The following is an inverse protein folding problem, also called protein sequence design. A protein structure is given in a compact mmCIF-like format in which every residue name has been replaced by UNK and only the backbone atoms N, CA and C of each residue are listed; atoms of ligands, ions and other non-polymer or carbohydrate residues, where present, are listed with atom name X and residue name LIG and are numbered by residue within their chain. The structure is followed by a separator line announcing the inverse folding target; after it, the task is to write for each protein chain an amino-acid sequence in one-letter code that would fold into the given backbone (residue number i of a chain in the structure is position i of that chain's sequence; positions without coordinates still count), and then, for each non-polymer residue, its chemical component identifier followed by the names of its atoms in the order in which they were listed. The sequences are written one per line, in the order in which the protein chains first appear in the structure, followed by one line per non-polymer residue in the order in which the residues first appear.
data_IF_553390884492
#
_entry.id   IF_553390884492
#
_cell.length_a   1.000
_cell.length_b   1.000
_cell.length_c   1.000
_cell.angle_alpha   90.00
_cell.angle_beta   90.00
_cell.angle_gamma   90.00
#
_symmetry.space_group_name_H-M   'P 1'
#
loop_
_entity.id
_entity.type
_entity.pdbx_description
1 polymer ?
#
# COMPACT_ATOMS: atom_id res chain seq x y z
N UNK A 1 -24.79 33.81 -29.62
CA UNK A 1 -25.43 35.03 -29.52
C UNK A 1 -24.10 36.28 -30.44
N UNK A 2 -24.63 36.72 -31.17
CA UNK A 2 -25.35 37.80 -31.68
C UNK A 2 -24.00 38.72 -31.12
N UNK A 3 -23.43 39.60 -31.85
CA UNK A 3 -24.20 40.08 -33.41
C UNK A 3 -22.72 40.22 -34.41
N UNK A 4 -23.12 40.13 -35.33
CA UNK A 4 -22.55 41.03 -36.89
C UNK A 4 -23.50 42.15 -37.08
N UNK A 5 -22.67 43.14 -37.20
CA UNK A 5 -23.28 44.63 -37.86
C UNK A 5 -22.50 45.74 -38.36
N UNK A 6 -21.59 45.54 -39.14
CA UNK A 6 -21.60 46.61 -39.67
C UNK A 6 -20.61 46.66 -41.18
N UNK A 7 -22.12 46.29 -42.00
CA UNK A 7 -22.24 46.85 -43.74
C UNK A 7 -22.60 48.17 -44.33
N UNK A 8 -21.88 48.42 -45.27
CA UNK A 8 -21.96 49.73 -46.29
C UNK A 8 -20.96 50.71 -46.08
N UNK A 9 -20.16 50.94 -46.86
CA UNK A 9 -19.95 51.79 -47.77
C UNK A 9 -19.21 51.69 -49.33
N UNK A 10 -19.88 51.08 -50.19
CA UNK A 10 -19.26 51.14 -51.68
C UNK A 10 -18.70 52.47 -52.00
N UNK A 11 -17.41 52.69 -52.57
CA UNK A 11 -17.29 54.32 -53.32
C UNK A 11 -17.74 54.30 -54.49
N UNK A 12 -18.55 56.10 -54.35
CA UNK A 12 -19.10 56.38 -54.93
C UNK A 12 -18.08 56.86 -56.59
N UNK A 13 -18.48 56.67 -57.42
CA UNK A 13 -18.53 56.48 -58.88
C UNK A 13 -18.17 57.90 -58.91
N UNK A 14 -16.57 58.81 -59.31
CA UNK A 14 -16.05 59.74 -59.85
C UNK A 14 -17.33 60.60 -60.93
N UNK A 15 -18.23 61.34 -60.62
CA UNK A 15 -18.53 62.19 -61.35
C UNK A 15 -17.64 63.02 -61.98
N UNK A 16 -17.64 62.66 -63.79
CA UNK A 16 -17.05 63.34 -64.61
C UNK A 16 -17.23 64.78 -64.67
N UNK A 17 -15.87 65.56 -63.65
CA UNK A 17 -15.74 66.62 -64.40
C UNK A 17 -15.88 67.27 -65.60
N UNK A 18 -16.74 67.92 -66.39
CA UNK A 18 -17.00 67.98 -68.01
C UNK A 18 -16.21 69.87 -67.70
N UNK A 19 -14.86 69.82 -67.83
CA UNK A 19 -13.70 70.36 -67.83
C UNK A 19 -13.88 71.39 -69.45
N UNK A 20 -14.77 72.60 -69.58
CA UNK A 20 -15.27 73.34 -70.33
C UNK A 20 -13.75 74.75 -70.57
N UNK A 21 -12.37 74.33 -71.25
CA UNK A 21 -11.24 75.20 -71.62
C UNK A 21 -12.00 76.66 -72.11
N UNK A 22 -12.10 77.42 -71.25
CA UNK A 22 -11.70 79.03 -71.77
C UNK A 22 -10.73 79.29 -70.86
N UNK A 23 -9.55 80.02 -71.32
CA UNK A 23 -8.00 80.38 -71.20
C UNK A 23 -8.72 81.67 -70.27
N UNK A 24 -9.80 81.78 -69.47
CA UNK A 24 -9.86 83.04 -68.84
C UNK A 24 -9.71 83.35 -67.87
N UNK A 25 -9.12 84.04 -66.89
CA UNK A 25 -8.96 83.76 -65.16
C UNK A 25 -10.11 84.26 -64.79
N UNK A 26 -10.39 82.86 -64.00
CA UNK A 26 -11.60 83.02 -63.08
C UNK A 26 -11.92 84.44 -62.29
N UNK A 27 -13.48 84.81 -62.46
CA UNK A 27 -13.60 85.89 -61.88
C UNK A 27 -13.76 85.53 -60.33
N UNK A 28 -14.29 86.56 -59.16
CA UNK A 28 -14.30 86.47 -58.04
C UNK A 28 -15.47 85.99 -57.72
N UNK A 29 -16.55 86.47 -58.54
CA UNK A 29 -17.87 85.70 -57.81
C UNK A 29 -17.81 83.90 -58.71
N UNK A 30 -17.10 83.74 -59.75
CA UNK A 30 -17.55 82.37 -60.34
C UNK A 30 -16.84 81.71 -59.31
N UNK A 31 -15.57 81.76 -58.61
CA UNK A 31 -14.96 80.74 -57.46
C UNK A 31 -16.21 81.27 -56.50
N UNK A 32 -16.97 82.25 -55.94
CA UNK A 32 -17.90 81.91 -54.80
C UNK A 32 -18.68 80.89 -55.18
N UNK A 33 -19.40 81.18 -56.41
CA UNK A 33 -20.31 80.18 -56.90
C UNK A 33 -20.01 78.94 -57.11
N UNK A 34 -18.70 78.28 -57.16
CA UNK A 34 -18.78 77.25 -57.20
C UNK A 34 -18.24 76.73 -56.09
N UNK A 35 -17.56 77.50 -55.13
CA UNK A 35 -16.64 76.96 -54.25
C UNK A 35 -17.54 77.25 -52.77
N UNK A 36 -18.91 78.32 -52.87
CA UNK A 36 -19.79 78.30 -51.80
C UNK A 36 -18.50 79.88 -51.58
N UNK A 37 -19.56 80.30 -50.85
CA UNK A 37 -19.70 81.75 -49.86
C UNK A 37 -18.14 81.87 -48.70
N UNK A 38 -18.55 80.86 -47.83
CA UNK A 38 -17.82 80.55 -46.67
C UNK A 38 -15.91 80.05 -47.27
N UNK A 39 -16.15 78.92 -47.48
CA UNK A 39 -14.44 78.56 -48.53
C UNK A 39 -14.41 79.46 -49.51
N UNK A 40 -15.18 80.44 -50.52
CA UNK A 40 -13.73 80.87 -51.12
C UNK A 40 -13.59 82.16 -50.30
N UNK A 41 -14.20 82.62 -48.85
CA UNK A 41 -13.91 83.86 -48.04
C UNK A 41 -12.57 83.51 -47.63
N UNK A 42 -12.34 82.36 -47.19
CA UNK A 42 -11.42 81.44 -46.59
C UNK A 42 -10.45 81.83 -47.14
N UNK A 43 -10.05 81.10 -48.78
CA UNK A 43 -8.89 81.16 -49.86
C UNK A 43 -8.82 82.59 -50.39
N UNK A 44 -9.92 83.90 -50.21
CA UNK A 44 -9.15 85.23 -49.92
C UNK A 44 -8.60 85.59 -49.08
N UNK A 45 -8.65 85.51 -48.08
CA UNK A 45 -8.27 85.83 -46.59
C UNK A 45 -6.60 85.78 -46.52
N UNK A 46 -6.67 84.10 -47.13
CA UNK A 46 -4.96 83.87 -47.25
C UNK A 46 -4.45 83.74 -48.60
N UNK A 47 -4.84 84.53 -49.28
CA UNK A 47 -4.07 84.37 -50.99
C UNK A 47 -3.36 85.56 -50.76
N UNK A 48 -2.11 86.21 -51.45
CA UNK A 48 -1.53 86.87 -52.01
C UNK A 48 -2.11 88.11 -52.46
N UNK A 49 -1.92 89.00 -51.91
CA UNK A 49 -2.37 90.84 -52.59
C UNK A 49 -2.97 91.00 -53.79
N UNK A 50 -1.50 90.27 -54.35
CA UNK A 50 -1.22 90.45 -55.95
C UNK A 50 -2.08 89.35 -56.58
N UNK A 51 -2.37 87.95 -56.38
CA UNK A 51 -3.03 87.29 -56.77
C UNK A 51 -4.97 88.03 -56.89
N UNK A 52 -5.11 88.45 -55.67
CA UNK A 52 -6.53 88.99 -55.30
C UNK A 52 -6.43 90.35 -56.54
N UNK A 53 -6.03 91.14 -56.94
CA UNK A 53 -5.80 92.48 -57.76
C UNK A 53 -6.45 91.47 -59.14
N UNK A 54 -5.62 90.42 -59.39
CA UNK A 54 -5.93 89.97 -60.84
C UNK A 54 -7.33 89.27 -60.68
N UNK A 55 -7.63 89.06 -59.95
CA UNK A 55 -9.38 88.33 -59.83
C UNK A 55 -10.53 89.61 -60.04
N UNK A 56 -10.21 90.71 -59.39
CA UNK A 56 -11.25 91.85 -59.10
C UNK A 56 -10.99 92.69 -60.75
N UNK A 57 -9.69 92.25 -61.97
CA UNK A 57 -9.72 92.95 -62.96
C UNK A 57 -10.61 92.51 -64.02
N UNK A 58 -11.88 93.52 -64.43
CA UNK A 58 -12.52 93.15 -65.15
C UNK A 58 -11.58 92.94 -66.90
N UNK A 59 -11.48 92.56 -67.39
CA UNK A 59 -11.20 91.70 -69.07
C UNK A 59 -10.88 92.85 -69.81
N UNK A 60 -10.00 93.67 -69.32
CA UNK A 60 -10.14 94.59 -70.27
C UNK A 60 -9.03 94.35 -71.39
N UNK A 61 -9.52 93.89 -72.60
CA UNK A 61 -9.07 94.06 -73.73
C UNK A 61 -8.69 95.36 -74.22
N UNK A 62 -7.51 95.21 -74.17
CA UNK A 62 -6.56 96.90 -75.03
C UNK A 62 -5.79 97.26 -73.59
N UNK A 63 -4.43 96.84 -73.85
CA UNK A 63 -3.04 97.51 -73.20
C UNK A 63 -1.86 97.13 -73.47
N UNK A 64 -1.75 97.46 -74.69
CA UNK A 64 -0.68 98.00 -76.01
C UNK A 64 -0.51 99.34 -76.57
N UNK A 65 -0.57 100.10 -75.50
CA UNK A 65 -0.51 101.33 -75.92
C UNK A 65 0.44 102.05 -74.49
N UNK A 66 1.88 102.21 -75.00
CA UNK A 66 2.56 103.89 -74.53
C UNK A 66 2.97 103.68 -73.19
N UNK A 67 4.23 103.66 -72.60
CA UNK A 67 4.93 104.58 -71.46
C UNK A 67 6.07 105.55 -72.09
N UNK A 68 5.86 106.86 -72.07
CA UNK A 68 7.27 107.50 -72.35
C UNK A 68 8.22 107.31 -71.65
N UNK A 69 9.44 107.67 -72.48
CA UNK A 69 10.34 107.86 -72.14
C UNK A 69 10.88 109.01 -71.14
N UNK A 70 11.68 108.27 -70.01
CA UNK A 70 12.57 110.06 -69.32
C UNK A 70 14.22 109.74 -70.12
N UNK A 71 14.58 110.00 -71.53
CA UNK A 71 16.46 109.88 -71.29
C UNK A 71 16.10 111.58 -71.10
N UNK A 72 17.31 112.40 -70.28
CA UNK A 72 17.92 113.53 -69.89
C UNK A 72 18.83 113.41 -70.95
N UNK A 73 18.81 114.78 -71.42
CA UNK A 73 19.77 115.46 -72.61
C UNK A 73 21.53 115.56 -72.52
N UNK A 74 22.08 114.33 -72.96
CA UNK A 74 23.63 115.40 -73.86
C UNK A 74 23.25 115.48 -74.96
N UNK A 75 22.74 116.51 -75.10
CA UNK A 75 23.12 117.38 -76.56
C UNK A 75 24.54 118.49 -76.17
N UNK A 76 25.30 118.37 -76.76
CA UNK A 76 25.91 118.05 -78.75
C UNK A 76 26.99 118.01 -78.85
N UNK A 77 27.56 117.82 -80.14
CA UNK A 77 28.05 117.88 -81.28
C UNK A 77 27.64 117.23 -82.65
N UNK A 78 26.97 117.42 -83.81
CA UNK A 78 27.55 117.49 -85.00
C UNK A 78 26.78 115.91 -85.89
N UNK A 79 25.87 116.22 -86.65
CA UNK A 79 25.19 115.63 -87.62
C UNK A 79 26.61 114.95 -88.34
N UNK A 80 26.74 113.79 -88.97
CA UNK A 80 26.62 113.54 -90.22
C UNK A 80 25.49 112.40 -90.64
N UNK A 81 24.77 112.56 -91.42
CA UNK A 81 23.79 111.57 -92.35
C UNK A 81 24.58 111.43 -93.14
N UNK A 82 25.25 109.84 -93.32
CA UNK A 82 26.20 109.35 -94.02
C UNK A 82 24.99 107.74 -94.70
N UNK A 83 24.50 107.62 -95.83
CA UNK A 83 24.91 106.46 -96.31
C UNK A 83 25.65 105.35 -95.95
N UNK A 84 25.17 104.44 -95.06
CA UNK A 84 26.36 103.69 -94.38
C UNK A 84 27.16 103.00 -95.58
N UNK A 85 28.37 102.84 -95.15
CA UNK A 85 29.34 102.59 -96.42
C UNK A 85 29.60 101.06 -96.00
N UNK A 86 29.53 100.53 -97.08
CA UNK A 86 28.79 98.24 -97.15
C UNK A 86 30.31 97.85 -96.05
N UNK A 87 31.32 98.74 -95.27
CA UNK A 87 32.34 97.90 -93.93
C UNK A 87 31.68 97.93 -93.19
N UNK A 88 30.76 99.51 -93.03
CA UNK A 88 30.03 99.38 -91.59
C UNK A 88 28.76 98.73 -91.74
N UNK A 89 28.13 97.96 -92.49
CA UNK A 89 27.06 97.05 -92.48
C UNK A 89 27.78 96.15 -91.96
N UNK A 90 29.13 95.58 -93.11
CA UNK A 90 29.41 94.31 -92.63
C UNK A 90 29.95 94.34 -91.28
N UNK A 91 30.45 95.24 -90.28
CA UNK A 91 30.79 95.36 -89.09
C UNK A 91 29.75 94.94 -87.93
N UNK A 92 28.71 95.81 -88.28
CA UNK A 92 27.18 95.72 -88.02
C UNK A 92 26.33 94.30 -87.78
N UNK A 93 26.91 93.26 -89.09
CA UNK A 93 26.37 91.97 -89.13
C UNK A 93 27.39 91.04 -87.87
N UNK A 94 28.53 91.57 -88.24
CA UNK A 94 29.79 91.02 -87.10
C UNK A 94 29.20 91.08 -86.01
N UNK A 95 29.15 92.08 -85.59
CA UNK A 95 28.89 92.16 -83.99
C UNK A 95 27.71 91.67 -83.40
N UNK A 96 26.93 91.49 -84.74
CA UNK A 96 25.16 91.32 -84.26
C UNK A 96 25.43 89.57 -84.37
N UNK A 97 26.14 88.82 -84.79
CA UNK A 97 26.36 87.51 -85.30
C UNK A 97 27.26 87.29 -83.82
N UNK A 98 28.48 88.19 -83.25
CA UNK A 98 29.05 87.64 -82.16
C UNK A 98 28.14 87.98 -80.90
N UNK A 99 27.30 88.80 -80.65
CA UNK A 99 26.61 89.05 -80.01
C UNK A 99 25.81 87.93 -79.45
N UNK A 100 25.10 87.25 -80.47
CA UNK A 100 23.99 86.37 -80.29
C UNK A 100 24.80 84.81 -80.56
N UNK A 101 26.29 84.88 -81.30
CA UNK A 101 26.90 83.53 -80.92
C UNK A 101 27.43 83.50 -79.25
N UNK A 102 27.80 84.10 -78.96
CA UNK A 102 28.11 84.76 -77.12
C UNK A 102 26.70 84.65 -76.20
N UNK A 103 25.35 85.01 -77.03
CA UNK A 103 24.33 85.13 -76.10
C UNK A 103 23.75 83.32 -76.32
N UNK A 104 24.14 82.89 -77.33
CA UNK A 104 23.43 81.05 -77.46
C UNK A 104 24.84 80.27 -76.68
N UNK A 105 25.84 80.73 -76.77
CA UNK A 105 26.84 79.98 -76.22
C UNK A 105 26.77 80.15 -74.44
N UNK A 106 26.39 81.19 -73.66
CA UNK A 106 25.95 81.53 -72.51
C UNK A 106 24.45 80.61 -71.77
N UNK A 107 23.62 80.82 -73.15
CA UNK A 107 22.41 79.84 -72.80
C UNK A 107 22.49 78.31 -72.90
N UNK A 108 23.89 77.76 -73.68
CA UNK A 108 24.00 76.55 -73.92
C UNK A 108 24.69 75.88 -72.77
N UNK A 109 25.40 76.72 -71.85
CA UNK A 109 26.09 76.42 -70.64
C UNK A 109 25.17 76.87 -69.41
N UNK A 110 24.12 77.73 -69.10
CA UNK A 110 23.20 77.75 -68.33
C UNK A 110 22.10 76.41 -68.51
N UNK A 111 21.84 75.80 -69.88
CA UNK A 111 20.44 74.90 -70.21
C UNK A 111 21.86 73.65 -69.70
N UNK A 112 22.63 73.53 -70.11
CA UNK A 112 23.58 72.41 -69.44
C UNK A 112 23.92 72.10 -67.97
N UNK A 113 24.21 73.31 -67.44
CA UNK A 113 23.98 73.43 -65.65
C UNK A 113 22.77 73.06 -64.86
N UNK A 114 21.33 73.32 -65.57
CA UNK A 114 20.22 73.22 -64.81
C UNK A 114 20.12 71.84 -65.26
N UNK A 115 20.43 71.31 -66.61
CA UNK A 115 20.09 69.57 -66.78
C UNK A 115 21.30 68.92 -66.01
N UNK A 116 22.06 68.87 -65.52
CA UNK A 116 23.18 68.84 -64.56
C UNK A 116 22.58 68.52 -63.08
N UNK A 117 22.23 69.67 -62.59
CA UNK A 117 21.35 69.68 -61.24
C UNK A 117 20.79 69.02 -61.35
N UNK A 118 19.58 69.03 -61.91
CA UNK A 118 18.26 68.77 -62.14
C UNK A 118 18.42 66.90 -62.17
N UNK A 119 19.46 66.22 -62.90
CA UNK A 119 20.11 64.76 -63.32
C UNK A 119 20.80 64.53 -61.60
N UNK A 120 21.38 65.57 -60.93
CA UNK A 120 22.23 65.16 -59.68
C UNK A 120 20.80 65.23 -58.84
N UNK A 121 19.94 66.04 -58.74
CA UNK A 121 18.93 65.98 -57.56
C UNK A 121 18.03 64.47 -57.82
N UNK A 122 17.71 64.17 -59.28
CA UNK A 122 16.65 63.02 -59.39
C UNK A 122 17.71 61.99 -59.43
N UNK A 123 18.66 61.82 -59.41
CA UNK A 123 20.06 60.71 -58.83
C UNK A 123 19.58 60.30 -57.52
N UNK A 124 19.90 61.58 -56.57
CA UNK A 124 20.00 61.65 -55.14
C UNK A 124 18.35 61.32 -54.85
N UNK A 125 17.43 61.31 -55.16
CA UNK A 125 16.37 61.35 -54.96
C UNK A 125 15.93 60.03 -55.03
N UNK A 126 16.45 59.15 -56.16
CA UNK A 126 16.68 57.74 -56.42
C UNK A 126 17.23 57.09 -55.65
N UNK A 127 18.42 57.36 -54.96
CA UNK A 127 19.26 56.57 -54.28
C UNK A 127 18.35 56.66 -52.76
N UNK A 128 17.81 57.55 -52.46
CA UNK A 128 17.19 58.13 -50.76
C UNK A 128 16.14 56.91 -51.31
N UNK A 129 15.08 56.97 -52.21
CA UNK A 129 13.90 56.34 -52.26
C UNK A 129 14.28 54.17 -52.20
N UNK A 130 15.58 54.16 -52.76
CA UNK A 130 15.52 52.66 -52.96
C UNK A 130 16.42 51.98 -51.53
N UNK A 131 17.25 52.88 -50.91
CA UNK A 131 17.89 52.88 -49.50
C UNK A 131 16.59 53.07 -48.90
N UNK A 132 15.41 53.65 -48.84
CA UNK A 132 14.32 53.52 -48.05
C UNK A 132 13.69 52.04 -48.38
N UNK A 133 13.59 51.70 -49.82
CA UNK A 133 12.86 50.55 -49.99
C UNK A 133 13.36 49.51 -49.20
N UNK A 134 14.89 49.27 -49.73
CA UNK A 134 15.74 48.40 -49.40
C UNK A 134 15.76 48.35 -47.31
N UNK A 135 15.95 49.34 -46.47
CA UNK A 135 15.93 49.29 -45.30
C UNK A 135 14.25 48.67 -44.90
N UNK A 136 13.42 49.31 -46.00
CA UNK A 136 11.71 48.60 -45.40
C UNK A 136 11.60 46.96 -45.90
N UNK A 137 12.35 46.41 -46.96
CA UNK A 137 12.42 45.41 -46.44
C UNK A 137 13.04 44.55 -45.64
N UNK A 138 14.36 44.94 -45.31
CA UNK A 138 15.36 44.39 -44.35
C UNK A 138 14.19 44.31 -42.91
N UNK A 139 13.65 45.58 -42.50
CA UNK A 139 12.69 45.67 -41.19
C UNK A 139 11.72 44.71 -41.21
N UNK A 140 11.03 44.44 -42.66
CA UNK A 140 10.28 43.33 -42.93
C UNK A 140 10.39 41.97 -42.59
N UNK A 141 11.45 41.35 -43.36
CA UNK A 141 12.45 40.23 -43.18
C UNK A 141 12.59 40.17 -41.51
N UNK A 142 13.46 41.04 -40.85
CA UNK A 142 13.54 40.27 -39.24
C UNK A 142 12.19 40.51 -38.66
N UNK A 143 11.58 41.83 -38.57
CA UNK A 143 9.74 41.14 -38.16
C UNK A 143 9.25 39.66 -37.73
N UNK A 144 9.45 39.22 -39.54
CA UNK A 144 8.64 38.19 -39.74
C UNK A 144 9.95 37.03 -39.00
N UNK A 145 11.06 37.13 -39.43
CA UNK A 145 12.23 36.48 -38.39
C UNK A 145 11.71 36.04 -36.98
N UNK A 146 11.74 37.38 -35.91
CA UNK A 146 11.19 37.26 -34.67
C UNK A 146 9.95 36.56 -34.17
N UNK A 147 8.82 36.99 -35.54
CA UNK A 147 7.96 36.51 -34.82
C UNK A 147 7.78 34.43 -34.92
N UNK A 148 8.42 34.20 -36.11
CA UNK A 148 8.74 32.91 -36.19
C UNK A 148 9.48 32.10 -35.42
N UNK A 149 10.78 33.13 -35.03
CA UNK A 149 11.73 32.43 -33.65
C UNK A 149 10.26 32.64 -31.97
N UNK A 150 9.63 33.35 -31.76
CA UNK A 150 9.23 33.45 -31.07
C UNK A 150 7.98 32.84 -30.83
N UNK A 151 7.20 32.57 -31.94
CA UNK A 151 6.27 31.40 -32.04
C UNK A 151 6.82 29.96 -31.53
N UNK A 152 8.28 29.45 -32.51
CA UNK A 152 9.08 28.10 -31.71
C UNK A 152 9.46 28.19 -30.53
N UNK A 153 9.76 29.02 -30.16
CA UNK A 153 10.32 29.33 -28.38
C UNK A 153 9.18 28.98 -27.43
N UNK A 154 8.02 29.67 -27.87
CA UNK A 154 6.93 29.51 -26.85
C UNK A 154 6.47 27.74 -27.28
N UNK A 155 6.66 27.57 -27.88
CA UNK A 155 6.12 25.80 -28.64
C UNK A 155 7.40 25.08 -27.85
N UNK A 156 8.47 25.45 -27.33
CA UNK A 156 9.51 24.47 -27.31
C UNK A 156 9.07 24.11 -25.94
N UNK A 157 9.34 25.55 -25.33
CA UNK A 157 8.74 25.45 -24.06
C UNK A 157 7.82 24.84 -23.32
N UNK A 158 6.64 25.10 -24.51
CA UNK A 158 5.38 24.46 -24.21
C UNK A 158 5.74 22.71 -24.06
N UNK A 159 6.26 22.14 -25.59
CA UNK A 159 6.62 21.26 -25.20
C UNK A 159 7.65 20.37 -24.12
N UNK A 160 8.12 21.43 -23.80
CA UNK A 160 9.70 20.87 -22.44
C UNK A 160 8.66 21.02 -21.76
N UNK A 161 7.73 21.97 -20.95
CA UNK A 161 6.91 21.54 -19.73
C UNK A 161 6.04 20.43 -19.51
N UNK A 162 5.27 20.05 -20.56
CA UNK A 162 4.57 19.03 -21.21
C UNK A 162 5.37 17.32 -20.73
N UNK A 163 6.88 17.55 -21.40
CA UNK A 163 7.43 16.46 -21.46
C UNK A 163 8.20 16.12 -20.09
N UNK A 164 8.14 16.98 -19.53
CA UNK A 164 8.36 17.23 -17.62
C UNK A 164 7.52 16.64 -16.32
N UNK A 165 6.69 17.61 -16.98
CA UNK A 165 5.30 17.10 -16.33
C UNK A 165 4.86 15.50 -16.53
N UNK A 166 4.81 14.52 -17.68
CA UNK A 166 4.50 13.08 -17.74
C UNK A 166 5.58 12.82 -17.35
N UNK A 167 6.74 12.76 -17.34
CA UNK A 167 8.18 12.33 -16.69
C UNK A 167 7.98 12.31 -15.37
N UNK A 168 7.63 13.36 -14.74
CA UNK A 168 7.22 13.26 -13.54
C UNK A 168 6.00 12.48 -13.21
N UNK A 169 4.98 12.13 -13.70
CA UNK A 169 3.91 11.36 -13.49
C UNK A 169 4.05 10.50 -13.54
N UNK A 170 5.34 9.61 -14.55
CA UNK A 170 5.89 8.42 -14.88
C UNK A 170 6.42 7.82 -13.90
N UNK A 171 7.44 8.53 -13.56
CA UNK A 171 8.28 8.79 -11.77
C UNK A 171 7.24 8.89 -10.86
N UNK A 172 6.55 9.26 -10.82
CA UNK A 172 5.70 8.98 -9.16
C UNK A 172 4.75 7.84 -9.24
N UNK A 173 4.55 7.17 -10.47
CA UNK A 173 3.99 5.87 -10.66
C UNK A 173 4.59 4.44 -10.71
N UNK A 174 5.92 4.97 -10.86
CA UNK A 174 6.93 4.26 -10.91
C UNK A 174 7.36 3.78 -9.69
N UNK A 175 7.73 4.57 -8.92
CA UNK A 175 7.56 4.94 -7.58
C UNK A 175 6.84 4.15 -6.43
N UNK A 176 5.43 4.48 -7.07
CA UNK A 176 4.11 3.94 -6.12
C UNK A 176 4.52 2.25 -6.40
N UNK A 177 4.85 1.99 -7.58
CA UNK A 177 4.43 0.66 -8.07
C UNK A 177 5.65 0.03 -7.53
N UNK A 178 6.84 0.44 -7.76
CA UNK A 178 8.43 -0.20 -6.86
C UNK A 178 7.84 0.01 -5.08
N UNK A 179 7.38 0.42 -4.88
CA UNK A 179 7.33 0.77 -3.57
C UNK A 179 6.40 -0.36 -2.76
N UNK A 180 5.24 -0.46 -3.47
CA UNK A 180 4.26 -1.72 -3.15
C UNK A 180 4.83 -3.08 -3.96
N UNK A 181 5.56 -3.61 -4.41
CA UNK A 181 6.46 -4.79 -5.04
C UNK A 181 7.75 -5.22 -3.74
N UNK A 182 7.90 -3.64 -3.19
CA UNK A 182 9.11 -3.69 -1.94
C UNK A 182 8.21 -4.49 -0.99
N UNK A 183 7.30 -4.01 -0.54
CA UNK A 183 6.68 -4.24 0.72
C UNK A 183 5.92 -5.38 0.62
N UNK A 184 5.59 -5.76 -0.75
CA UNK A 184 5.05 -7.15 -1.04
C UNK A 184 6.44 -8.53 -0.43
N UNK A 185 7.86 -7.82 -1.29
CA UNK A 185 8.77 -8.59 -1.13
C UNK A 185 9.17 -8.79 0.15
N UNK A 186 8.85 -7.82 1.22
CA UNK A 186 9.51 -7.79 2.79
C UNK A 186 8.80 -8.38 3.24
N UNK A 187 7.21 -8.07 3.13
CA UNK A 187 6.50 -9.05 4.06
C UNK A 187 6.27 -10.44 3.46
N UNK A 188 6.44 -11.05 2.33
CA UNK A 188 7.03 -12.42 1.81
C UNK A 188 8.12 -12.85 2.63
N UNK A 189 9.29 -12.35 2.68
CA UNK A 189 10.67 -12.73 3.01
C UNK A 189 10.32 -13.00 4.87
N UNK A 190 9.93 -11.89 5.21
CA UNK A 190 9.48 -11.81 6.29
C UNK A 190 8.42 -12.87 7.22
N UNK A 191 7.15 -13.79 6.50
CA UNK A 191 6.03 -14.65 6.62
C UNK A 191 7.49 -15.76 6.11
N UNK A 192 8.39 -15.98 5.10
CA UNK A 192 8.98 -17.38 4.73
C UNK A 192 9.99 -17.07 6.14
N UNK A 193 10.61 -16.16 6.36
CA UNK A 193 11.54 -17.07 7.74
C UNK A 193 10.92 -17.25 8.72
N UNK A 194 9.71 -16.41 9.58
CA UNK A 194 9.01 -16.54 10.44
C UNK A 194 8.54 -18.14 10.36
N UNK A 195 7.80 -18.89 9.07
CA UNK A 195 7.74 -20.16 8.80
C UNK A 195 8.67 -21.47 9.38
N UNK A 196 9.59 -20.41 8.44
CA UNK A 196 10.94 -22.05 8.98
C UNK A 196 11.32 -21.71 9.90
N UNK A 197 11.45 -20.87 10.91
CA UNK A 197 11.95 -20.83 12.23
C UNK A 197 10.68 -21.53 13.27
N UNK A 198 9.26 -21.20 12.85
CA UNK A 198 8.77 -21.78 13.70
C UNK A 198 8.39 -23.31 13.67
N UNK A 199 9.13 -23.93 12.11
CA UNK A 199 9.29 -25.52 11.81
C UNK A 199 9.92 -25.77 12.53
N UNK A 200 11.03 -25.46 12.24
CA UNK A 200 12.50 -25.69 13.40
C UNK A 200 12.15 -25.95 14.90
N UNK A 201 11.77 -24.78 15.58
CA UNK A 201 11.05 -24.74 16.86
C UNK A 201 10.41 -26.19 17.06
N UNK A 202 9.19 -26.23 16.23
CA UNK A 202 8.33 -27.41 16.47
C UNK A 202 9.06 -28.59 16.50
N UNK A 203 9.92 -29.11 15.38
CA UNK A 203 10.89 -30.10 15.50
C UNK A 203 12.06 -30.25 16.32
N UNK A 204 11.83 -29.46 17.20
CA UNK A 204 12.76 -29.66 18.55
C UNK A 204 12.40 -29.45 19.84
N UNK A 205 10.78 -29.29 19.84
CA UNK A 205 10.15 -29.50 20.50
C UNK A 205 9.76 -31.17 20.68
N UNK A 206 9.24 -31.46 19.29
CA UNK A 206 8.51 -32.70 18.93
C UNK A 206 9.90 -33.78 19.78
N UNK A 207 10.99 -33.73 19.55
CA UNK A 207 11.97 -34.18 19.85
C UNK A 207 12.27 -34.40 21.46
N UNK A 208 12.29 -32.80 21.92
CA UNK A 208 11.96 -32.82 23.46
C UNK A 208 11.18 -33.80 23.72
N UNK A 209 9.88 -33.88 23.68
CA UNK A 209 8.53 -34.18 23.86
C UNK A 209 9.22 -35.78 23.94
N UNK A 210 9.52 -36.08 22.88
CA UNK A 210 9.76 -37.43 22.54
C UNK A 210 10.44 -38.38 23.70
N UNK A 211 11.84 -37.46 23.73
CA UNK A 211 12.64 -38.11 24.58
C UNK A 211 12.52 -38.30 26.18
N UNK A 212 11.86 -36.93 26.51
CA UNK A 212 10.98 -36.48 27.56
C UNK A 212 10.26 -37.97 28.07
N UNK A 213 9.32 -38.45 27.08
CA UNK A 213 8.39 -39.80 27.07
C UNK A 213 9.07 -40.85 27.10
N UNK A 214 9.53 -41.37 26.18
CA UNK A 214 10.95 -42.31 26.61
C UNK A 214 11.42 -42.50 27.84
N UNK A 215 12.25 -41.23 28.39
CA UNK A 215 12.78 -41.27 29.67
C UNK A 215 12.06 -41.66 30.56
N UNK A 216 10.66 -41.00 30.55
CA UNK A 216 9.71 -41.25 31.89
C UNK A 216 9.23 -42.95 31.62
N UNK A 217 8.93 -43.61 30.43
CA UNK A 217 8.00 -44.40 30.53
C UNK A 217 9.13 -45.25 30.86
N UNK A 218 10.79 -45.18 30.63
CA UNK A 218 11.90 -46.51 31.01
C UNK A 218 12.11 -45.75 32.36
N UNK A 219 11.49 -44.99 33.04
CA UNK A 219 11.57 -44.68 34.41
C UNK A 219 10.50 -45.86 35.27
N UNK A 220 9.25 -45.49 34.86
CA UNK A 220 8.15 -45.97 35.06
C UNK A 220 8.15 -47.79 34.44
N UNK A 221 9.13 -48.04 33.75
CA UNK A 221 9.39 -49.88 33.32
C UNK A 221 10.02 -50.18 34.56
N UNK A 222 11.62 -49.51 34.82
CA UNK A 222 12.21 -49.76 35.97
C UNK A 222 11.87 -49.95 37.56
N UNK A 223 10.85 -48.81 37.46
CA UNK A 223 10.23 -48.97 38.62
C UNK A 223 9.43 -50.13 39.08
N UNK A 224 8.52 -50.35 38.01
CA UNK A 224 7.62 -51.53 38.20
C UNK A 224 8.52 -53.19 38.45
N UNK A 225 9.75 -52.96 37.78
CA UNK A 225 10.62 -54.09 37.85
C UNK A 225 11.18 -54.21 39.46
N UNK A 226 11.64 -53.40 39.98
CA UNK A 226 12.01 -53.26 40.62
C UNK A 226 11.55 -53.44 42.08
N UNK A 227 10.08 -53.02 42.03
CA UNK A 227 8.74 -53.83 42.69
C UNK A 227 8.45 -55.14 42.71
N UNK A 228 8.81 -55.68 41.49
CA UNK A 228 8.49 -57.14 40.71
C UNK A 228 9.89 -57.88 42.12
N UNK A 229 10.88 -57.17 41.88
CA UNK A 229 11.99 -57.65 42.04
C UNK A 229 11.79 -57.91 44.25
N UNK A 230 11.19 -56.57 44.06
CA UNK A 230 11.57 -56.68 45.98
C UNK A 230 10.00 -57.94 46.47
N UNK A 231 9.62 -57.86 45.38
CA UNK A 231 8.02 -58.99 45.93
C UNK A 231 8.75 -60.16 45.85
N UNK A 232 9.46 -60.55 44.47
CA UNK A 232 10.27 -61.68 44.24
C UNK A 232 10.56 -62.20 45.83
N UNK A 233 11.78 -61.66 46.40
CA UNK A 233 12.44 -61.45 46.81
C UNK A 233 11.58 -61.64 48.41
N UNK A 234 11.04 -61.08 49.20
CA UNK A 234 9.92 -61.57 50.23
C UNK A 234 9.01 -62.13 49.58
N UNK A 235 8.52 -62.89 49.08
CA UNK A 235 7.94 -64.24 48.22
C UNK A 235 9.08 -65.35 48.61
N UNK A 236 9.94 -65.09 48.05
CA UNK A 236 11.08 -65.98 48.48
C UNK A 236 11.45 -66.56 49.68
N UNK A 237 12.22 -65.35 50.35
CA UNK A 237 12.49 -65.35 52.07
C UNK A 237 10.87 -66.24 52.85
N UNK A 238 10.10 -65.97 52.62
CA UNK A 238 8.58 -66.36 53.43
C UNK A 238 8.54 -67.72 52.99
N UNK A 239 8.72 -68.36 51.26
CA UNK A 239 8.40 -69.58 51.06
C UNK A 239 9.56 -70.73 51.53
N UNK A 240 11.08 -69.19 51.90
CA UNK A 240 11.85 -71.06 52.94
C UNK A 240 11.49 -70.68 54.52
N UNK A 241 10.71 -70.01 54.76
CA UNK A 241 10.12 -70.62 56.48
C UNK A 241 9.17 -71.29 56.38
N UNK A 242 8.53 -71.48 55.48
CA UNK A 242 7.18 -72.11 55.27
C UNK A 242 7.37 -73.57 55.59
N UNK A 243 8.69 -74.70 55.32
CA UNK A 243 8.86 -75.82 55.13
C UNK A 243 8.78 -76.06 56.50
N UNK A 244 9.99 -75.14 56.89
CA UNK A 244 10.26 -75.22 58.68
C UNK A 244 9.11 -75.48 59.30
N UNK A 245 8.14 -74.60 59.24
CA UNK A 245 6.84 -74.61 59.80
C UNK A 245 5.88 -75.66 59.73
N UNK A 246 6.14 -76.11 58.61
CA UNK A 246 5.38 -77.64 58.07
C UNK A 246 6.10 -78.84 58.91
N UNK A 247 7.46 -78.80 59.02
CA UNK A 247 8.43 -79.94 59.73
C UNK A 247 7.69 -80.01 61.12
N UNK A 248 7.99 -78.45 61.81
CA UNK A 248 7.95 -78.71 63.04
C UNK A 248 6.19 -79.18 63.63
N UNK A 249 5.35 -78.73 62.49
CA UNK A 249 4.04 -79.01 62.73
C UNK A 249 3.40 -80.83 62.79
N UNK A 250 4.14 -81.54 61.85
CA UNK A 250 4.32 -82.87 61.13
C UNK A 250 4.48 -83.71 62.77
N UNK A 251 6.39 -82.96 62.94
CA UNK A 251 6.52 -83.81 64.38
C UNK A 251 5.72 -83.59 65.64
N UNK A 252 5.15 -81.97 65.87
CA UNK A 252 4.36 -82.55 67.00
C UNK A 252 2.64 -82.92 66.54
N UNK A 253 1.95 -83.37 65.36
CA UNK A 253 1.01 -83.98 65.39
C UNK A 253 1.58 -85.73 65.51
N UNK A 254 2.80 -86.01 64.75
CA UNK A 254 3.26 -86.98 64.90
C UNK A 254 3.39 -87.59 66.79
N UNK A 255 3.91 -86.95 67.43
CA UNK A 255 4.05 -86.97 68.81
C UNK A 255 2.48 -87.50 69.76
N UNK A 256 1.96 -86.13 69.30
CA UNK A 256 0.24 -86.51 69.66
C UNK A 256 0.04 -87.66 69.54
N UNK A 257 -0.03 -88.26 67.93
CA UNK A 257 -0.58 -89.49 67.47
C UNK A 257 -0.29 -90.80 68.70
N UNK A 258 1.32 -90.69 68.94
CA UNK A 258 2.02 -91.31 69.71
C UNK A 258 1.65 -91.91 71.59
N UNK A 259 1.73 -90.37 72.00
CA UNK A 259 0.61 -90.42 73.02
C UNK A 259 -0.78 -90.98 72.73
N UNK A 260 -1.72 -90.55 71.91
CA UNK A 260 -2.95 -90.90 72.07
C UNK A 260 -2.57 -92.57 71.51
N UNK A 261 -1.89 -93.27 71.04
CA UNK A 261 -1.65 -94.56 71.03
C UNK A 261 -1.43 -95.47 72.53
N UNK A 262 -0.06 -94.74 73.44
CA UNK A 262 0.00 -95.09 74.55
C UNK A 262 -1.60 -94.84 75.37
N UNK A 263 -2.24 -94.22 75.27
CA UNK A 263 -2.99 -93.94 76.60
C UNK A 263 -4.14 -94.89 76.36
N UNK A 264 -4.38 -95.27 74.89
CA UNK A 264 -5.40 -96.11 74.40
C UNK A 264 -4.97 -97.23 74.63
N UNK A 265 -3.51 -97.83 74.79
CA UNK A 265 -3.03 -99.34 75.57
C UNK A 265 -3.39 -99.20 76.45
N UNK A 266 -3.30 -97.85 77.68
CA UNK A 266 -3.26 -97.89 79.34
C UNK A 266 -5.06 -98.28 79.69
N UNK A 267 -5.89 -97.43 78.83
CA UNK A 267 -7.10 -97.60 78.59
C UNK A 267 -7.37 -99.01 79.11
N UNK A 268 -7.28 -99.65 77.61
CA UNK A 268 -7.48 -101.03 77.50
C UNK A 268 -7.01 -102.08 78.64
N UNK A 269 -5.91 -102.04 78.76
CA UNK A 269 -5.54 -102.24 80.34
C UNK A 269 -6.03 -102.11 81.63
N UNK A 270 -6.51 -100.99 81.68
CA UNK A 270 -6.98 -100.87 82.75
C UNK A 270 -8.47 -100.88 82.94
N UNK A 271 -9.44 -101.30 81.52
CA UNK A 271 -10.55 -101.99 80.95
C UNK A 271 -10.71 -103.36 81.09
N UNK A 272 -9.33 -104.15 81.01
CA UNK A 272 -9.32 -105.50 81.24
C UNK A 272 -9.20 -105.77 82.88
N UNK A 273 -8.36 -104.89 83.51
CA UNK A 273 -8.39 -105.38 84.45
C UNK A 273 -9.86 -104.66 85.59
N UNK A 274 -10.47 -104.02 85.08
CA UNK A 274 -11.86 -103.74 85.79
C UNK A 274 -12.65 -104.76 85.34
N UNK A 275 -12.84 -105.53 83.84
CA UNK A 275 -13.38 -106.25 84.25
C UNK A 275 -12.93 -107.75 84.37
N UNK A 276 -11.86 -108.40 85.09
CA UNK A 276 -11.31 -109.28 85.48
C UNK A 276 -11.81 -109.06 87.06
N UNK A 277 -11.79 -107.87 87.48
CA UNK A 277 -12.09 -107.67 88.88
C UNK A 277 -13.93 -107.65 88.87
N UNK A 278 -14.32 -107.26 88.32
CA UNK A 278 -16.43 -107.71 87.91
C UNK A 278 -16.12 -109.19 87.76
N UNK A 279 -15.70 -109.78 87.10
CA UNK A 279 -16.18 -111.21 86.84
C UNK A 279 -15.75 -111.90 88.33
N UNK A 280 -14.24 -111.90 89.28
CA UNK A 280 -14.18 -112.16 90.01
C UNK A 280 -15.46 -111.63 91.49
N UNK A 281 -15.74 -110.70 91.33
CA UNK A 281 -16.59 -110.06 92.23
C UNK A 281 -18.16 -110.81 92.22
N UNK A 282 -18.39 -111.36 90.68
CA UNK A 282 -19.64 -111.91 90.78
C UNK A 282 -19.18 -113.41 91.27
N UNK A 283 -18.05 -113.89 90.50
CA UNK A 283 -17.77 -115.50 91.16
C UNK A 283 -17.86 -115.41 92.52
N UNK A 284 -17.31 -114.56 93.32
CA UNK A 284 -17.78 -114.51 94.77
C UNK A 284 -19.17 -114.51 95.48
N UNK A 285 -19.64 -113.51 94.56
CA UNK A 285 -21.04 -113.35 94.68
C UNK A 285 -21.86 -114.74 94.67
N UNK A 286 -21.79 -115.59 93.85
CA UNK A 286 -22.20 -117.10 93.84
C UNK A 286 -21.30 -117.89 94.72
N UNK A 287 -20.59 -117.80 94.91
CA UNK A 287 -20.03 -118.78 96.41
C UNK A 287 -20.72 -118.25 97.63
N UNK A 288 -21.43 -117.14 97.43
CA UNK A 288 -21.40 -116.24 99.08
C UNK A 288 -23.08 -116.81 99.05
N UNK A 289 -23.54 -117.22 97.78
CA UNK A 289 -24.75 -117.42 97.60
C UNK A 289 -25.15 -118.79 98.10
N UNK A 290 -24.41 -119.70 97.52
CA UNK A 290 -24.17 -121.06 97.51
C UNK A 290 -24.14 -121.60 99.26
N UNK A 291 -22.78 -120.79 99.96
CA UNK A 291 -22.97 -120.94 101.21
C UNK A 291 -24.13 -120.80 102.37
N UNK A 292 -24.77 -119.22 101.32
CA UNK A 292 -26.54 -118.56 102.39
C UNK A 292 -27.00 -119.75 102.72
N UNK A 293 -26.89 -120.77 100.89
CA UNK A 293 -27.73 -121.63 101.27
C UNK A 293 -27.66 -123.03 101.78
N UNK A 294 -26.46 -123.57 102.18
CA UNK A 294 -25.88 -124.62 102.93
C UNK A 294 -26.45 -124.03 104.44
N UNK A 295 -26.25 -122.84 104.73
CA UNK A 295 -26.24 -122.34 106.12
C UNK A 295 -27.98 -122.10 106.39
N UNK A 296 -28.71 -121.98 105.33
CA UNK A 296 -30.28 -121.89 105.50
C UNK A 296 -30.78 -123.50 105.90
N UNK A 297 -29.74 -124.18 105.06
CA UNK A 297 -30.35 -125.93 105.48
C UNK A 297 -29.71 -126.20 106.80
N UNK A 298 -28.92 -125.88 107.20
CA UNK A 298 -28.28 -126.29 108.45
C UNK A 298 -29.41 -125.61 109.51
N UNK A 299 -29.66 -124.11 109.03
CA UNK A 299 -30.74 -123.06 109.97
C UNK A 299 -32.32 -124.20 110.27
N UNK A 300 -32.32 -124.30 108.45
CA UNK A 300 -33.44 -125.43 109.15
C UNK A 300 -33.44 -126.37 109.60
N UNK A 301 -32.91 -127.17 109.37
CA UNK A 301 -31.96 -128.60 110.27
C UNK A 301 -32.37 -128.65 111.61
N UNK A 302 -31.66 -128.06 112.39
CA UNK A 302 -31.95 -127.05 113.47
C UNK A 302 -33.22 -126.61 114.29
N UNK A 303 -33.56 -126.15 113.46
CA UNK A 303 -35.50 -125.83 113.94
C UNK A 303 -36.20 -126.86 113.88
N UNK A 304 -35.94 -127.56 113.01
CA UNK A 304 -37.12 -128.99 112.79
C UNK A 304 -36.40 -130.13 113.86
N UNK A 305 -35.61 -130.25 115.02
CA UNK A 305 -35.00 -130.55 115.79
C UNK A 305 -35.53 -129.93 116.82
N UNK A 306 -35.91 -129.36 117.07
CA UNK A 306 -36.07 -128.33 118.76
C UNK A 306 -37.43 -127.19 118.19
N UNK A 307 -38.63 -128.24 118.65
CA UNK A 307 -39.64 -127.31 117.73
C UNK A 307 -39.82 -126.05 118.72
N UNK A 308 -39.86 -126.57 119.95
CA UNK A 308 -40.22 -125.95 121.39
C UNK A 308 -38.90 -124.47 121.14
N UNK A 309 -38.47 -124.16 120.63
CA UNK A 309 -37.26 -122.99 120.42
C UNK A 309 -37.54 -121.97 118.90
N UNK A 310 -38.09 -122.84 118.34
CA UNK A 310 -38.52 -122.09 116.88
C UNK A 310 -39.49 -120.75 117.36
N UNK A 311 -40.11 -120.57 117.91
CA UNK A 311 -40.75 -119.43 118.20
C UNK A 311 -40.65 -117.99 118.74
N UNK A 312 -39.17 -118.16 118.66
CA UNK A 312 -38.55 -116.33 118.97
C UNK A 312 -37.53 -116.17 118.13
N UNK A 313 -37.33 -116.80 116.81
CA UNK A 313 -36.89 -116.48 116.10
C UNK A 313 -36.90 -115.63 114.53
N UNK A 314 -36.54 -114.66 114.02
CA UNK A 314 -37.52 -113.81 112.97
C UNK A 314 -37.22 -114.28 111.79
N UNK A 315 -37.92 -114.20 110.84
CA UNK A 315 -37.47 -114.65 109.38
C UNK A 315 -36.66 -113.40 108.80
N UNK A 316 -35.53 -115.02 108.32
CA UNK A 316 -34.70 -113.92 107.27
C UNK A 316 -34.71 -113.69 106.26
N UNK A 317 -36.02 -113.71 105.70
CA UNK A 317 -36.19 -112.35 104.37
C UNK A 317 -36.18 -111.08 104.87
N UNK A 318 -36.12 -110.71 106.17
CA UNK A 318 -35.53 -109.59 106.73
C UNK A 318 -34.70 -108.77 106.65
N UNK A 319 -33.40 -109.79 106.17
CA UNK A 319 -32.01 -109.29 106.32
C UNK A 319 -31.30 -108.67 105.32
N UNK A 320 -32.17 -108.83 103.92
CA UNK A 320 -31.63 -109.36 102.61
C UNK A 320 -32.88 -108.24 101.54
N UNK A 321 -33.07 -107.46 102.70
CA UNK A 321 -33.80 -106.08 102.10
C UNK A 321 -32.78 -105.21 100.77
N UNK A 322 -32.44 -105.96 99.41
CA UNK A 322 -31.71 -105.71 98.67
C UNK A 322 -31.98 -103.80 98.50
N UNK A 323 -30.91 -103.06 98.69
CA UNK A 323 -31.31 -101.32 98.29
C UNK A 323 -30.42 -101.55 96.97
N UNK A 324 -30.60 -102.07 96.12
CA UNK A 324 -30.12 -101.75 94.45
C UNK A 324 -31.03 -100.37 94.16
N UNK A 325 -29.88 -99.29 94.12
CA UNK A 325 -30.20 -98.37 93.75
C UNK A 325 -29.17 -97.20 93.23
N UNK A 326 -28.25 -97.09 92.06
CA UNK A 326 -27.78 -96.98 91.03
C UNK A 326 -26.84 -95.35 91.33
N UNK A 327 -25.73 -95.84 90.84
CA UNK A 327 -24.90 -94.59 90.01
C UNK A 327 -25.70 -93.89 89.56
N UNK A 328 -25.57 -92.30 89.46
CA UNK A 328 -25.65 -91.46 88.43
C UNK A 328 -24.61 -90.25 88.82
N UNK A 329 -23.06 -90.44 88.32
CA UNK A 329 -21.96 -89.27 88.36
C UNK A 329 -22.81 -88.60 87.61
N UNK A 330 -22.74 -87.16 87.36
CA UNK A 330 -21.57 -86.47 86.58
C UNK A 330 -20.68 -84.74 87.12
N UNK A 331 -19.61 -84.63 87.42
CA UNK A 331 -18.94 -84.27 87.69
C UNK A 331 -18.67 -82.84 86.03
N UNK A 332 -18.66 -81.83 86.49
CA UNK A 332 -18.11 -80.75 86.05
C UNK A 332 -17.75 -80.97 84.74
N UNK A 333 -17.71 -80.29 83.40
CA UNK A 333 -17.53 -78.94 82.38
C UNK A 333 -17.25 -77.81 82.90
N UNK A 334 -16.16 -77.32 82.43
CA UNK A 334 -15.43 -76.23 82.43
C UNK A 334 -15.11 -75.89 80.94
#
# INVERSE_FOLDING_TARGET
MLTEDEKVRAPDEPRKLKCVARDDIPTKTEIQQHLGASLAQVLFDYSHREAMKLLDSIPSARLLQESPCTVQDCRSKTDRSGTWSEGQRILKSHVHHDILALGGDALRKVQAEIEAMARSKLEDEFIEKSHMLEAKKRRTIKRNAEEIHATYEEYFEATQHDLKEKLQADWMDAKVKHNKELQKAVVKTRLDTTHDVLRRMRLQTCYILTSLHNSFQQSLRAQKERMIADFNKIVSKSSKRYPVRQILLYEKIKFLHEVIAKQDEIMNIMKKMITECRDKNVTLEEKLSAITKEFQKFINFALDTMPEHADFLLPLDLLFADDTNKEDGEQEKK
#
